data_IF_337328669928
#
_entry.id   IF_337328669928
#
_cell.length_a   1.000
_cell.length_b   1.000
_cell.length_c   1.000
_cell.angle_alpha   90.00
_cell.angle_beta   90.00
_cell.angle_gamma   90.00
#
_symmetry.space_group_name_H-M   'P 1'
#
loop_
_entity.id
_entity.type
_entity.pdbx_description
1 polymer ?
#
# COMPACT_ATOMS: atom_id res chain seq x y z
N UNK A 1 59.88 9.22 -37.85
CA UNK A 1 58.96 8.28 -38.74
C UNK A 1 59.14 6.70 -37.86
N UNK A 2 58.39 6.30 -37.01
CA UNK A 2 57.35 5.83 -37.76
C UNK A 2 56.24 4.91 -36.84
N UNK A 3 55.04 5.56 -36.76
CA UNK A 3 54.18 5.05 -36.16
C UNK A 3 53.75 3.66 -36.67
N UNK A 4 53.07 2.80 -35.76
CA UNK A 4 52.43 1.92 -35.40
C UNK A 4 51.74 1.43 -34.31
N UNK A 5 50.55 1.61 -33.83
CA UNK A 5 49.22 0.99 -34.39
C UNK A 5 48.77 0.14 -33.15
N UNK A 6 47.77 0.50 -32.52
CA UNK A 6 47.29 -0.67 -31.86
C UNK A 6 46.18 -1.93 -31.86
N UNK A 7 46.14 -2.80 -31.22
CA UNK A 7 45.10 -4.09 -31.05
C UNK A 7 44.59 -4.04 -30.09
N UNK A 8 43.05 -3.82 -30.03
CA UNK A 8 42.52 -4.34 -28.46
C UNK A 8 41.96 -5.27 -28.76
N UNK A 9 42.38 -6.49 -28.28
CA UNK A 9 40.80 -7.59 -28.42
C UNK A 9 39.81 -7.73 -27.41
N UNK A 10 38.34 -7.17 -27.87
CA UNK A 10 37.44 -7.54 -27.64
C UNK A 10 36.73 -9.16 -27.79
N UNK A 11 36.93 -9.63 -26.66
CA UNK A 11 36.50 -10.89 -26.47
C UNK A 11 34.48 -11.00 -26.06
N UNK A 12 33.91 -11.02 -27.12
CA UNK A 12 32.78 -11.14 -27.17
C UNK A 12 32.17 -12.27 -26.64
N UNK A 13 31.65 -12.44 -24.69
CA UNK A 13 30.54 -13.30 -24.89
C UNK A 13 29.17 -13.67 -25.01
N UNK A 14 28.96 -14.68 -25.80
CA UNK A 14 27.74 -14.85 -25.73
C UNK A 14 27.40 -16.22 -24.59
N UNK A 15 25.64 -14.84 -23.99
CA UNK A 15 25.11 -15.91 -22.78
C UNK A 15 24.36 -15.64 -23.30
N UNK A 16 24.04 -17.03 -23.68
CA UNK A 16 22.72 -17.77 -23.89
C UNK A 16 21.52 -17.99 -22.48
N UNK A 17 20.70 -17.28 -22.87
CA UNK A 17 19.77 -17.29 -21.94
C UNK A 17 18.65 -18.62 -22.31
N UNK A 18 18.55 -19.21 -20.94
CA UNK A 18 17.72 -20.75 -20.86
C UNK A 18 16.00 -19.80 -20.58
N UNK A 19 15.13 -20.12 -21.12
CA UNK A 19 13.68 -19.15 -20.47
C UNK A 19 13.78 -20.49 -19.57
N UNK A 20 13.95 -20.07 -18.15
CA UNK A 20 12.87 -21.48 -17.47
C UNK A 20 11.17 -20.76 -17.41
N UNK A 21 10.26 -22.00 -17.65
CA UNK A 21 8.87 -21.61 -17.82
C UNK A 21 8.27 -21.60 -16.34
N UNK A 22 7.53 -20.79 -15.32
CA UNK A 22 7.22 -20.89 -14.06
C UNK A 22 5.83 -21.40 -14.11
N UNK A 23 5.96 -22.39 -13.20
CA UNK A 23 4.78 -23.06 -12.70
C UNK A 23 3.88 -22.44 -11.79
N UNK A 24 2.81 -22.86 -11.17
CA UNK A 24 1.80 -21.47 -10.29
C UNK A 24 1.91 -21.98 -8.89
N UNK A 25 2.16 -21.03 -8.17
CA UNK A 25 2.38 -21.12 -6.71
C UNK A 25 1.26 -21.21 -6.02
N UNK A 26 0.91 -21.74 -5.16
CA UNK A 26 -0.48 -21.90 -4.69
C UNK A 26 -0.05 -20.93 -3.23
N UNK A 27 -1.13 -19.68 -3.01
CA UNK A 27 -1.27 -18.81 -1.93
C UNK A 27 -2.22 -19.35 -0.79
N UNK A 28 -1.10 -19.43 0.67
CA UNK A 28 -2.03 -19.83 1.27
C UNK A 28 -2.56 -18.47 2.54
N UNK A 29 -3.69 -18.40 2.80
CA UNK A 29 -4.39 -17.28 3.67
C UNK A 29 -3.42 -17.11 4.91
N UNK A 30 -3.23 -15.81 5.67
CA UNK A 30 -2.45 -15.31 6.81
C UNK A 30 -3.04 -14.98 8.08
N UNK A 31 -3.06 -15.03 8.99
CA UNK A 31 -4.27 -14.78 10.22
C UNK A 31 -3.12 -13.86 11.24
N UNK A 32 -3.72 -12.65 11.55
CA UNK A 32 -2.89 -11.75 12.30
C UNK A 32 -4.41 -10.99 13.44
N UNK A 33 -3.83 -10.57 14.94
CA UNK A 33 -4.28 -9.88 16.16
C UNK A 33 -4.65 -8.22 15.67
N UNK A 34 -5.76 -8.00 15.92
CA UNK A 34 -6.22 -6.35 15.78
C UNK A 34 -6.65 -6.26 17.73
N UNK A 35 -6.27 -5.00 18.04
CA UNK A 35 -6.78 -4.56 19.20
C UNK A 35 -7.24 -2.93 19.27
N UNK A 36 -8.65 -3.46 20.38
CA UNK A 36 -9.74 -2.80 20.22
C UNK A 36 -9.55 -2.00 21.88
N UNK A 37 -8.30 -0.93 21.84
CA UNK A 37 -8.10 -0.79 23.07
C UNK A 37 -8.09 -1.52 25.13
N UNK A 38 -9.05 -2.88 24.71
CA UNK A 38 -8.73 -3.75 25.86
C UNK A 38 -8.40 -5.16 25.90
N UNK A 39 -8.41 -5.41 24.36
CA UNK A 39 -7.97 -6.99 23.75
C UNK A 39 -7.53 -6.78 22.88
N UNK A 40 -7.52 -8.16 22.32
CA UNK A 40 -6.62 -8.81 20.73
C UNK A 40 -7.45 -9.75 20.34
N UNK A 41 -8.28 -9.44 18.95
CA UNK A 41 -9.08 -10.36 18.44
C UNK A 41 -8.11 -10.64 16.58
N UNK A 42 -8.37 -11.97 16.53
CA UNK A 42 -7.56 -12.66 15.27
C UNK A 42 -8.36 -12.55 13.70
N UNK A 43 -8.01 -12.76 13.11
CA UNK A 43 -8.77 -12.05 11.35
C UNK A 43 -7.52 -13.26 10.57
N UNK A 44 -8.64 -13.71 9.26
CA UNK A 44 -7.66 -14.11 8.28
C UNK A 44 -8.18 -13.68 6.87
N UNK A 45 -6.97 -13.61 5.96
CA UNK A 45 -7.53 -13.27 4.40
C UNK A 45 -7.26 -14.54 3.44
N UNK A 46 -7.82 -14.41 2.36
CA UNK A 46 -7.82 -15.20 1.10
C UNK A 46 -6.71 -14.18 -0.01
N UNK A 47 -5.99 -15.53 -0.76
CA UNK A 47 -5.25 -14.44 -1.80
C UNK A 47 -6.09 -14.22 -3.32
N UNK A 48 -5.89 -13.23 -4.27
CA UNK A 48 -6.16 -13.38 -5.59
C UNK A 48 -4.71 -13.04 -6.33
N UNK A 49 -5.31 -13.59 -7.63
CA UNK A 49 -3.75 -14.01 -8.37
C UNK A 49 -4.44 -12.96 -9.72
N UNK A 50 -3.31 -11.75 -10.31
CA UNK A 50 -3.31 -11.37 -11.64
C UNK A 50 -1.77 -10.83 -11.67
N UNK A 51 -0.98 -10.62 -12.88
CA UNK A 51 0.54 -10.24 -12.80
C UNK A 51 -0.10 -10.06 -14.41
N UNK A 52 0.33 -8.78 -14.82
CA UNK A 52 0.18 -8.15 -15.99
C UNK A 52 -0.26 -6.89 -15.93
N UNK A 53 0.19 -5.33 -15.89
CA UNK A 53 0.38 -4.47 -16.64
C UNK A 53 1.40 -3.68 -15.52
N UNK A 54 2.48 -4.31 -14.58
CA UNK A 54 3.06 -3.93 -13.44
C UNK A 54 4.24 -2.26 -14.27
N UNK A 55 4.36 -2.03 -15.14
CA UNK A 55 5.39 -1.14 -15.36
C UNK A 55 5.22 0.05 -15.26
N UNK A 56 3.47 0.58 -15.62
CA UNK A 56 3.70 2.04 -15.72
C UNK A 56 2.91 2.67 -14.11
N UNK A 57 2.17 1.76 -13.69
CA UNK A 57 1.91 1.86 -12.20
C UNK A 57 2.77 1.78 -10.63
N UNK A 58 4.22 1.36 -11.11
CA UNK A 58 4.94 1.63 -10.07
C UNK A 58 5.41 2.65 -9.29
N UNK A 59 5.23 3.87 -10.66
CA UNK A 59 5.39 5.00 -9.51
C UNK A 59 4.12 5.96 -8.77
N UNK A 60 2.90 5.04 -8.80
CA UNK A 60 2.24 5.63 -8.36
C UNK A 60 1.31 4.59 -7.51
N UNK A 61 1.72 4.04 -6.49
CA UNK A 61 1.08 3.22 -5.55
C UNK A 61 -0.03 2.79 -5.69
N UNK A 62 -0.19 1.39 -5.90
CA UNK A 62 -1.24 0.88 -6.29
C UNK A 62 -2.08 1.14 -6.07
N UNK A 63 -3.64 1.66 -6.05
CA UNK A 63 -4.80 1.87 -5.25
C UNK A 63 -5.92 0.98 -5.70
N UNK A 64 -6.52 0.16 -4.76
CA UNK A 64 -7.79 -0.59 -4.63
C UNK A 64 -8.78 -0.21 -4.33
N UNK A 65 -10.39 -0.69 -4.68
CA UNK A 65 -11.24 -0.52 -3.48
C UNK A 65 -11.49 -1.32 -2.33
N UNK A 66 -10.34 -2.28 -1.94
CA UNK A 66 -10.81 -3.32 -1.18
C UNK A 66 -10.91 -2.26 0.25
N UNK A 67 -11.81 -2.70 1.01
CA UNK A 67 -12.00 -2.44 2.37
C UNK A 67 -13.41 -3.58 3.12
N UNK A 68 -14.06 -2.92 4.58
CA UNK A 68 -14.98 -3.77 5.15
C UNK A 68 -15.96 -3.87 4.19
N UNK A 69 -16.95 -4.95 4.46
CA UNK A 69 -18.06 -5.21 3.79
C UNK A 69 -19.13 -3.92 4.16
N UNK A 70 -18.70 -3.01 5.19
CA UNK A 70 -19.71 -2.08 5.49
C UNK A 70 -19.24 -0.71 4.93
N UNK A 71 -18.35 -0.40 3.96
CA UNK A 71 -17.80 0.95 3.42
C UNK A 71 -19.13 1.46 3.10
N UNK A 72 -19.96 1.11 2.77
CA UNK A 72 -21.43 1.51 2.24
C UNK A 72 -21.87 2.51 3.02
N UNK A 73 -21.42 2.19 4.22
CA UNK A 73 -22.65 2.91 5.59
C UNK A 73 -21.26 3.90 6.05
N UNK A 74 -21.17 4.12 5.39
CA UNK A 74 -19.57 5.16 6.13
C UNK A 74 -20.52 6.73 5.94
N UNK A 75 -21.32 7.11 5.33
CA UNK A 75 -21.75 8.25 5.06
C UNK A 75 -20.79 9.47 4.92
N UNK A 76 -20.98 10.77 5.41
CA UNK A 76 -19.44 11.69 5.31
C UNK A 76 -18.47 11.16 6.14
N UNK A 77 -18.97 10.16 6.83
CA UNK A 77 -17.14 10.22 7.87
C UNK A 77 -16.02 10.50 7.32
N UNK A 78 -15.56 9.59 6.32
CA UNK A 78 -14.45 9.78 5.72
C UNK A 78 -14.12 11.07 5.62
N UNK A 79 -15.00 11.88 4.72
CA UNK A 79 -14.48 13.33 4.37
C UNK A 79 -14.10 14.22 5.58
N UNK A 80 -14.49 13.93 7.01
CA UNK A 80 -14.75 14.76 8.31
C UNK A 80 -13.20 14.00 8.90
N UNK A 81 -13.10 12.73 8.91
CA UNK A 81 -11.80 12.12 9.25
C UNK A 81 -10.29 12.76 8.03
N UNK A 82 -10.76 12.70 7.04
CA UNK A 82 -9.82 13.19 5.86
C UNK A 82 -9.28 15.47 6.67
N UNK A 83 -10.38 15.47 6.99
CA UNK A 83 -10.62 17.34 7.70
C UNK A 83 -9.81 17.42 8.63
N UNK A 84 -9.49 16.25 9.63
CA UNK A 84 -8.68 16.25 10.67
C UNK A 84 -7.37 16.00 10.66
N UNK A 85 -6.60 15.46 9.32
CA UNK A 85 -5.06 15.05 9.12
C UNK A 85 -4.95 16.63 9.24
N UNK A 86 -3.87 16.39 10.13
CA UNK A 86 -2.18 17.54 10.07
C UNK A 86 -1.48 17.31 9.11
N UNK A 87 -1.44 18.05 7.97
CA UNK A 87 -0.06 17.25 6.77
C UNK A 87 1.11 17.03 7.04
N UNK A 88 1.23 18.10 8.18
CA UNK A 88 3.22 18.30 9.01
C UNK A 88 2.94 17.14 9.89
N UNK A 89 1.95 16.09 10.61
CA UNK A 89 2.22 15.64 11.44
C UNK A 89 2.48 13.71 11.12
N UNK A 90 3.27 13.34 11.52
CA UNK A 90 4.30 11.87 11.57
C UNK A 90 2.93 10.80 11.66
N UNK A 91 2.56 9.95 10.98
CA UNK A 91 1.65 8.78 11.27
C UNK A 91 2.31 7.54 10.46
N UNK A 92 2.04 6.26 11.90
CA UNK A 92 3.26 5.83 12.48
C UNK A 92 2.41 4.42 12.72
N UNK A 93 2.46 3.24 12.10
CA UNK A 93 2.20 2.11 13.30
C UNK A 93 3.23 1.10 13.77
N UNK A 94 4.23 2.32 14.34
CA UNK A 94 5.67 1.35 15.53
C UNK A 94 4.90 1.06 16.57
N UNK A 95 5.01 0.50 17.42
CA UNK A 95 4.46 -0.12 18.58
C UNK A 95 4.10 0.83 19.80
N UNK A 96 5.19 1.19 19.89
CA UNK A 96 5.57 2.46 20.74
C UNK A 96 4.91 3.71 20.61
N UNK A 97 4.48 4.41 19.41
CA UNK A 97 4.54 5.36 19.24
C UNK A 97 2.89 5.06 18.07
N UNK A 98 2.19 4.42 18.07
CA UNK A 98 1.12 4.76 17.36
C UNK A 98 -0.07 5.26 17.19
N UNK A 99 0.34 6.70 16.41
CA UNK A 99 -0.66 7.20 15.39
C UNK A 99 -0.79 6.52 14.11
N UNK A 100 -1.57 6.06 13.79
CA UNK A 100 -1.66 5.52 12.31
C UNK A 100 -2.66 6.55 11.59
N UNK A 101 -3.60 7.30 12.63
CA UNK A 101 -4.36 8.01 11.40
C UNK A 101 -5.11 8.57 12.15
N UNK A 102 -6.47 9.44 11.24
CA UNK A 102 -7.13 10.36 12.19
C UNK A 102 -8.92 9.58 11.18
N UNK A 103 -9.52 9.90 12.59
CA UNK A 103 -10.86 9.06 12.30
C UNK A 103 -11.91 10.10 12.65
N UNK A 104 -13.51 9.34 11.70
CA UNK A 104 -14.65 10.09 12.24
C UNK A 104 -15.39 9.66 12.41
N UNK A 105 -16.94 9.53 13.72
CA UNK A 105 -17.98 8.50 13.22
C UNK A 105 -17.43 7.01 12.95
N UNK A 106 -17.48 6.64 11.97
CA UNK A 106 -17.22 4.95 11.51
C UNK A 106 -16.14 5.11 10.54
N UNK A 107 -15.79 6.06 10.00
CA UNK A 107 -14.43 5.62 9.15
C UNK A 107 -13.15 6.39 9.69
N UNK A 108 -12.21 5.48 9.51
CA UNK A 108 -10.83 6.30 10.00
C UNK A 108 -10.36 6.38 8.32
N UNK A 109 -9.19 6.77 8.29
CA UNK A 109 -7.79 7.21 7.31
C UNK A 109 -6.00 6.75 7.77
N UNK A 110 -6.00 5.99 7.39
CA UNK A 110 -4.65 5.36 8.53
C UNK A 110 -3.83 4.67 7.60
N UNK A 111 -2.75 5.08 8.40
CA UNK A 111 -1.65 4.03 7.63
C UNK A 111 -1.50 2.67 8.76
N UNK A 112 -1.42 1.59 7.74
CA UNK A 112 -1.09 0.04 7.91
C UNK A 112 0.06 -0.61 7.45
N UNK A 113 0.36 -1.75 8.08
CA UNK A 113 1.30 -2.75 7.71
C UNK A 113 2.58 -2.31 8.32
N UNK A 114 3.74 -3.28 8.37
CA UNK A 114 4.84 -3.25 9.57
C UNK A 114 5.80 -2.13 9.73
N UNK A 115 5.84 -1.51 10.83
CA UNK A 115 6.66 -0.28 10.89
C UNK A 115 6.84 0.63 9.92
N UNK A 116 5.97 1.58 9.53
CA UNK A 116 5.48 2.18 8.45
C UNK A 116 5.54 3.52 9.03
N UNK A 117 5.79 4.13 8.56
CA UNK A 117 5.89 5.69 8.71
C UNK A 117 5.39 6.94 7.61
N UNK A 118 4.54 7.24 7.69
CA UNK A 118 4.13 8.70 6.45
C UNK A 118 3.77 9.70 6.87
N UNK A 119 3.77 10.67 5.94
CA UNK A 119 2.99 12.17 6.75
C UNK A 119 1.87 11.88 6.52
N UNK A 120 1.02 12.87 7.33
CA UNK A 120 0.15 13.44 7.06
C UNK A 120 -0.19 13.92 5.48
N UNK A 121 0.58 14.65 4.83
CA UNK A 121 0.11 15.02 3.23
C UNK A 121 0.21 13.76 2.81
N UNK A 122 0.98 12.45 3.01
CA UNK A 122 0.51 11.22 2.13
C UNK A 122 -0.43 10.56 2.84
N UNK A 123 -1.22 10.77 3.54
CA UNK A 123 -2.78 10.45 4.15
C UNK A 123 -3.52 11.11 3.37
N UNK A 124 -3.60 12.31 3.29
CA UNK A 124 -4.62 12.98 2.63
C UNK A 124 -4.22 12.91 0.40
N UNK A 125 -2.73 13.17 0.40
CA UNK A 125 -2.66 12.70 -1.32
C UNK A 125 -3.63 11.00 -1.41
N UNK A 126 -3.01 10.09 -0.49
CA UNK A 126 -4.02 8.73 -0.59
C UNK A 126 -5.41 8.84 -0.63
N UNK A 127 -5.71 9.35 0.05
CA UNK A 127 -7.25 10.03 0.58
C UNK A 127 -8.13 10.34 -0.93
N UNK A 128 -6.86 11.59 -1.71
CA UNK A 128 -7.35 11.55 -3.24
C UNK A 128 -7.47 10.62 -4.31
N UNK A 129 -6.39 10.10 -3.89
CA UNK A 129 -6.42 8.98 -5.07
C UNK A 129 -7.30 8.00 -5.09
N UNK A 130 -7.22 7.67 -3.76
CA UNK A 130 -8.52 6.40 -3.76
C UNK A 130 -10.01 6.26 -4.42
N UNK A 131 -10.37 8.45 -4.13
CA UNK A 131 -11.73 8.61 -4.68
C UNK A 131 -11.47 9.08 -6.32
N UNK A 132 -10.53 9.68 -6.55
CA UNK A 132 -10.59 10.02 -8.03
C UNK A 132 -10.07 9.32 -8.87
N UNK A 133 -8.85 8.20 -8.85
CA UNK A 133 -8.27 7.13 -9.64
C UNK A 133 -8.69 5.98 -8.92
N UNK A 134 -8.49 5.41 -8.14
CA UNK A 134 -9.18 4.25 -7.81
C UNK A 134 -10.80 3.83 -8.34
N UNK A 135 -11.61 4.77 -7.97
CA UNK A 135 -12.88 4.69 -8.25
C UNK A 135 -13.98 4.77 -7.27
N UNK A 136 -13.03 4.59 -5.96
CA UNK A 136 -13.87 4.00 -4.97
C UNK A 136 -14.66 5.07 -4.30
N UNK A 137 -16.19 4.46 -4.34
CA UNK A 137 -17.37 5.20 -3.61
C UNK A 137 -16.53 6.07 -2.25
N UNK A 138 -16.55 5.02 -1.37
CA UNK A 138 -16.51 4.76 -0.04
C UNK A 138 -15.62 4.52 0.90
N UNK A 139 -14.76 3.35 0.72
CA UNK A 139 -13.23 2.76 1.53
C UNK A 139 -12.41 2.26 -0.22
N UNK A 140 -10.89 2.28 0.34
CA UNK A 140 -10.12 1.52 -0.47
C UNK A 140 -8.60 1.59 0.34
N UNK A 141 -8.12 1.56 -0.36
CA UNK A 141 -6.25 1.22 0.08
C UNK A 141 -5.42 1.95 -1.27
N UNK A 142 -4.01 2.39 -0.58
CA UNK A 142 -3.54 2.51 -1.77
C UNK A 142 -1.68 2.10 -1.00
N UNK A 143 -1.14 1.43 -1.91
CA UNK A 143 -0.02 0.95 -1.77
C UNK A 143 1.16 1.96 -1.29
N UNK A 144 2.18 2.00 -0.30
CA UNK A 144 3.26 3.00 -0.62
C UNK A 144 4.72 1.73 -0.92
N UNK A 145 5.42 2.56 -0.53
CA UNK A 145 6.61 1.44 -0.27
C UNK A 145 6.57 0.54 0.86
N UNK A 146 7.52 -0.47 0.48
CA UNK A 146 8.04 -2.04 1.87
C UNK A 146 6.85 -2.42 2.11
N UNK A 147 5.84 -2.63 1.73
CA UNK A 147 4.40 -3.40 2.78
C UNK A 147 3.83 -2.44 2.82
N UNK A 148 3.78 -1.09 3.10
CA UNK A 148 3.30 0.03 3.73
C UNK A 148 2.29 0.33 2.70
N UNK A 149 0.85 0.47 3.56
CA UNK A 149 -0.17 0.97 3.20
C UNK A 149 -0.84 2.22 3.57
N UNK A 150 -2.03 3.20 3.09
CA UNK A 150 -2.86 4.01 3.88
C UNK A 150 -4.23 3.50 3.20
N UNK A 151 -5.02 3.52 4.04
CA UNK A 151 -6.43 3.24 4.04
C UNK A 151 -7.66 3.88 4.28
N UNK A 152 -8.46 4.03 3.56
CA UNK A 152 -9.33 4.30 4.37
C UNK A 152 -10.23 3.14 4.29
N UNK A 153 -11.10 3.36 5.51
CA UNK A 153 -11.55 1.72 5.83
C UNK A 153 -13.06 2.12 6.75
N UNK A 154 -13.52 1.46 7.31
CA UNK A 154 -14.62 1.21 8.41
C UNK A 154 -13.64 1.32 9.73
N UNK A 155 -13.73 2.36 10.89
CA UNK A 155 -13.87 1.26 12.23
C UNK A 155 -14.88 1.55 13.09
N UNK A 156 -14.47 0.55 14.34
CA UNK A 156 -15.72 0.24 14.75
C UNK A 156 -16.03 1.85 15.92
N UNK A 157 -15.11 2.60 16.03
CA UNK A 157 -15.39 3.65 16.47
C UNK A 157 -14.49 4.79 16.79
N UNK A 158 -14.76 6.27 17.00
CA UNK A 158 -13.36 7.20 17.56
C UNK A 158 -14.45 7.86 18.47
#
# INVERSE_FOLDING_TARGET
MQLTSHAVYAVTVLATIVAAVPGPIVARGERFPVFNGTQSVMVETEPSVETGNVLMSLAEGDVDCKGSAFCERLGSSCDDAYRKVVPSNTYTTYLDASNTGTCSGTCGLFVSGNHCEVMGQDLMDAYNDIRNRGHCSHCGRKQIANGCMIKIDRVMGC
#
